data_IF_233080205046
#
_entry.id   IF_233080205046
#
_cell.length_a   1.000
_cell.length_b   1.000
_cell.length_c   1.000
_cell.angle_alpha   90.00
_cell.angle_beta   90.00
_cell.angle_gamma   90.00
#
_symmetry.space_group_name_H-M   'P 1'
#
loop_
_entity.id
_entity.type
_entity.pdbx_description
1 polymer ?
#
# COMPACT_ATOMS: atom_id res chain seq x y z
N UNK A 1 -33.90 -27.16 -2.79
CA UNK A 1 -34.09 -25.71 -2.23
C UNK A 1 -33.06 -25.11 -1.79
N UNK A 2 -32.07 -24.46 -2.55
CA UNK A 2 -31.29 -23.48 -1.89
C UNK A 2 -31.33 -21.76 -1.83
N UNK A 3 -31.37 -22.27 -0.37
CA UNK A 3 -31.89 -20.85 0.61
C UNK A 3 -30.99 -19.48 0.35
N UNK A 4 -30.58 -19.34 -1.04
CA UNK A 4 -30.10 -17.90 -1.12
C UNK A 4 -28.71 -17.24 -0.08
N UNK A 5 -28.29 -18.03 0.46
CA UNK A 5 -26.71 -17.49 1.52
C UNK A 5 -25.78 -16.85 0.30
N UNK A 6 -25.74 -15.76 0.44
CA UNK A 6 -24.45 -14.92 -0.82
C UNK A 6 -23.35 -15.44 -0.43
N UNK A 7 -22.63 -16.40 -1.31
CA UNK A 7 -21.23 -16.61 -1.29
C UNK A 7 -20.84 -15.41 -1.85
N UNK A 8 -19.76 -15.04 -0.61
CA UNK A 8 -18.85 -14.29 -0.40
C UNK A 8 -17.10 -14.55 -1.68
N UNK A 9 -17.36 -14.12 -2.57
CA UNK A 9 -16.98 -14.35 -3.64
C UNK A 9 -15.36 -13.56 -3.63
N UNK A 10 -15.34 -12.44 -2.80
CA UNK A 10 -13.38 -11.60 -2.17
C UNK A 10 -14.12 -11.05 -0.82
N UNK A 11 -13.19 -11.14 -0.32
CA UNK A 11 -12.79 -10.53 0.88
C UNK A 11 -12.23 -9.13 0.84
N UNK A 12 -12.71 -7.87 1.59
CA UNK A 12 -11.61 -6.34 1.34
C UNK A 12 -10.35 -7.17 1.87
N UNK A 13 -10.71 -7.42 3.36
CA UNK A 13 -9.29 -7.19 4.11
C UNK A 13 -9.04 -8.63 4.36
N UNK A 14 -8.23 -8.35 4.03
CA UNK A 14 -6.87 -9.76 3.69
C UNK A 14 -6.05 -10.47 4.81
N UNK A 15 -6.23 -11.17 6.15
CA UNK A 15 -6.40 -11.53 7.43
C UNK A 15 -4.88 -12.05 7.12
N UNK A 16 -3.92 -11.28 7.57
CA UNK A 16 -2.50 -11.89 7.97
C UNK A 16 -1.96 -11.73 8.97
N UNK A 17 -0.88 -12.59 9.26
CA UNK A 17 -0.78 -12.66 10.63
C UNK A 17 0.48 -11.79 11.02
N UNK A 18 1.13 -11.05 9.91
CA UNK A 18 2.29 -9.97 9.71
C UNK A 18 2.37 -9.10 9.21
N UNK A 19 1.55 -9.04 8.54
CA UNK A 19 0.65 -7.59 7.56
C UNK A 19 -0.60 -6.68 8.40
N UNK A 20 -0.39 -5.82 8.47
CA UNK A 20 -1.57 -4.48 8.91
C UNK A 20 -1.68 -3.97 7.41
N UNK A 21 -3.24 -3.83 7.42
CA UNK A 21 -4.15 -3.11 6.04
C UNK A 21 -3.85 -3.46 5.18
N UNK A 22 -3.77 -4.73 4.72
CA UNK A 22 -3.77 -5.25 3.86
C UNK A 22 -5.29 -5.33 3.09
N UNK A 23 -5.40 -4.95 2.39
CA UNK A 23 -6.90 -4.95 1.55
C UNK A 23 -6.73 -4.99 -0.31
N UNK A 24 -7.71 -5.95 -0.62
CA UNK A 24 -8.12 -5.73 -2.00
C UNK A 24 -8.99 -4.47 -2.25
N UNK A 25 -8.44 -3.33 -3.25
CA UNK A 25 -9.39 -2.38 -4.19
C UNK A 25 -10.05 -2.89 -4.82
N UNK A 26 -10.54 -3.52 -5.37
CA UNK A 26 -11.79 -4.38 -5.89
C UNK A 26 -13.07 -3.76 -5.18
N UNK A 27 -14.05 -4.08 -6.41
CA UNK A 27 -15.45 -4.08 -5.82
C UNK A 27 -15.76 -2.30 -5.73
N UNK A 28 -14.98 -1.55 -5.66
CA UNK A 28 -15.70 -0.19 -5.81
C UNK A 28 -15.99 0.64 -6.95
N UNK A 29 -17.23 1.43 -7.33
CA UNK A 29 -17.65 1.59 -8.27
C UNK A 29 -17.28 2.86 -8.93
N UNK A 30 -17.11 2.99 -10.28
CA UNK A 30 -16.90 4.26 -10.64
C UNK A 30 -18.10 4.68 -10.95
N UNK A 31 -17.70 6.13 -10.95
CA UNK A 31 -19.12 7.39 -11.69
C UNK A 31 -19.40 7.25 -12.98
N UNK A 32 -19.00 6.22 -13.47
CA UNK A 32 -19.18 5.70 -15.36
C UNK A 32 -19.85 4.49 -14.78
N UNK A 33 -20.50 3.85 -14.14
CA UNK A 33 -20.86 2.44 -13.90
C UNK A 33 -20.11 1.47 -13.88
N UNK A 34 -18.88 1.30 -13.64
CA UNK A 34 -17.75 0.33 -13.82
C UNK A 34 -17.64 -0.23 -12.46
N UNK A 35 -16.82 -1.38 -12.60
CA UNK A 35 -16.64 -1.63 -10.62
C UNK A 35 -15.10 -2.32 -10.63
N UNK A 36 -13.93 -1.39 -10.48
CA UNK A 36 -12.65 -2.26 -10.17
C UNK A 36 -12.68 -3.91 -9.30
N UNK A 37 -11.85 -4.37 -10.64
CA UNK A 37 -12.00 -5.61 -10.55
C UNK A 37 -11.09 -6.09 -9.21
N UNK A 38 -11.50 -7.10 -8.52
CA UNK A 38 -10.85 -8.00 -7.81
C UNK A 38 -9.73 -8.70 -7.68
N UNK A 39 -8.41 -8.56 -6.80
CA UNK A 39 -7.34 -9.36 -7.38
C UNK A 39 -6.54 -8.93 -8.09
N UNK A 40 -6.30 -6.99 -8.15
CA UNK A 40 -5.44 -7.05 -9.30
C UNK A 40 -4.67 -5.53 -8.23
N UNK A 41 -5.72 -5.17 -7.69
CA UNK A 41 -4.46 -3.79 -7.06
C UNK A 41 -5.31 -3.91 -5.28
N UNK A 42 -3.92 -4.35 -4.41
CA UNK A 42 -3.81 -4.22 -3.00
C UNK A 42 -3.19 -3.16 -2.74
N UNK A 43 -3.16 -2.87 -1.09
CA UNK A 43 -2.46 -1.91 -0.15
C UNK A 43 -2.31 -2.93 0.96
N UNK A 44 -1.57 -2.31 1.48
CA UNK A 44 -0.94 -2.79 2.72
C UNK A 44 -0.36 -1.81 3.70
N UNK A 45 0.39 -2.02 4.80
CA UNK A 45 1.35 -1.41 5.58
C UNK A 45 2.89 -2.52 5.18
N UNK A 46 3.81 -2.20 5.85
CA UNK A 46 5.15 -3.03 5.54
C UNK A 46 4.95 -4.37 6.10
N UNK A 47 5.66 -4.56 4.72
CA UNK A 47 5.81 -6.49 4.80
C UNK A 47 6.37 -6.93 5.35
N UNK A 48 7.53 -6.68 6.00
CA UNK A 48 8.75 -7.20 6.44
C UNK A 48 8.58 -8.00 7.64
N UNK A 49 7.38 -8.17 8.68
CA UNK A 49 6.57 -8.71 9.53
C UNK A 49 5.81 -10.46 9.08
N UNK A 50 5.85 -10.20 7.45
CA UNK A 50 4.83 -11.21 6.78
C UNK A 50 5.48 -12.77 7.53
N UNK A 51 4.30 -13.51 8.30
CA UNK A 51 5.08 -14.97 8.74
C UNK A 51 4.91 -15.97 7.72
N UNK A 52 5.67 -16.88 7.71
CA UNK A 52 5.65 -18.10 6.67
C UNK A 52 4.45 -18.59 6.38
N UNK A 53 3.32 -18.01 6.86
CA UNK A 53 1.65 -19.20 6.77
C UNK A 53 1.25 -17.64 5.90
N UNK A 54 1.81 -16.80 5.92
CA UNK A 54 1.28 -15.11 5.24
C UNK A 54 2.20 -14.96 3.91
N UNK A 55 2.99 -15.66 3.92
CA UNK A 55 3.93 -15.98 2.39
C UNK A 55 3.30 -17.19 1.66
N UNK A 56 2.69 -17.80 1.95
CA UNK A 56 1.99 -19.30 1.19
C UNK A 56 0.98 -18.51 0.76
N UNK A 57 0.36 -17.55 1.46
CA UNK A 57 -1.38 -17.23 0.98
C UNK A 57 -1.28 -16.36 0.25
N UNK A 58 0.30 -15.15 0.21
CA UNK A 58 0.18 -14.20 -1.12
C UNK A 58 1.02 -15.20 -2.28
N UNK A 59 1.67 -15.54 -1.70
CA UNK A 59 1.83 -16.82 -3.42
C UNK A 59 0.49 -16.99 -4.22
N UNK A 60 -0.53 -17.41 -2.85
CA UNK A 60 -2.27 -18.34 -4.30
C UNK A 60 -2.45 -16.71 -4.27
N UNK A 61 -2.55 -15.52 -3.92
CA UNK A 61 -3.28 -14.31 -4.72
C UNK A 61 -2.74 -14.15 -5.69
N UNK A 62 -1.39 -14.46 -6.21
CA UNK A 62 -0.86 -14.68 -7.39
C UNK A 62 -0.21 -13.15 -7.65
N UNK A 63 -0.05 -12.59 -6.59
CA UNK A 63 0.78 -11.36 -6.49
C UNK A 63 2.10 -10.50 -7.25
N UNK A 64 2.18 -10.16 -8.67
CA UNK A 64 2.79 -10.28 -9.71
C UNK A 64 4.09 -8.81 -9.75
N UNK A 65 3.91 -8.19 -8.70
CA UNK A 65 4.54 -6.45 -8.16
C UNK A 65 4.06 -6.22 -6.70
N UNK A 66 5.34 -5.95 -6.48
CA UNK A 66 5.41 -4.89 -4.81
C UNK A 66 6.09 -3.84 -5.10
N UNK A 67 5.26 -3.03 -4.81
CA UNK A 67 5.47 -1.36 -5.18
C UNK A 67 5.71 -0.93 -3.93
N UNK A 68 6.93 -0.72 -3.38
CA UNK A 68 7.39 -0.24 -2.20
C UNK A 68 8.12 1.41 -2.03
N UNK A 69 7.16 2.01 -1.34
CA UNK A 69 7.05 3.42 -1.20
C UNK A 69 8.32 3.79 -0.24
N UNK A 70 8.33 2.86 1.03
CA UNK A 70 9.10 3.63 2.15
C UNK A 70 10.75 3.86 2.01
N UNK A 71 10.79 4.97 2.42
CA UNK A 71 12.21 5.49 2.61
C UNK A 71 13.52 4.27 2.76
N UNK A 72 14.55 4.67 2.54
CA UNK A 72 15.74 3.73 2.56
C UNK A 72 15.70 3.44 4.01
N UNK A 73 15.64 4.24 5.06
CA UNK A 73 16.23 3.79 6.17
C UNK A 73 14.85 3.02 6.75
N UNK A 74 13.49 3.23 6.03
CA UNK A 74 12.07 1.94 6.77
C UNK A 74 12.79 1.09 6.04
N UNK A 75 12.86 0.94 4.52
CA UNK A 75 13.02 -0.53 3.97
C UNK A 75 14.90 -1.33 4.51
N UNK A 76 15.58 -0.52 5.15
CA UNK A 76 17.02 -1.03 5.53
C UNK A 76 16.52 -1.67 7.11
N UNK A 77 15.83 -1.03 7.96
CA UNK A 77 15.55 -1.22 9.06
C UNK A 77 14.49 -2.70 9.33
N UNK A 78 13.37 -2.44 8.06
CA UNK A 78 12.57 -3.60 8.28
C UNK A 78 12.36 -4.09 6.33
N UNK A 79 13.20 -5.20 6.03
CA UNK A 79 13.27 -5.63 4.80
C UNK A 79 12.21 -6.19 4.48
N UNK A 80 11.56 -6.09 3.23
CA UNK A 80 10.68 -7.00 3.09
C UNK A 80 10.92 -8.46 2.75
N UNK A 81 9.98 -9.72 3.01
CA UNK A 81 10.32 -10.74 2.25
C UNK A 81 10.13 -10.92 0.38
N UNK A 82 11.11 -11.77 0.38
CA UNK A 82 10.75 -12.62 -1.04
C UNK A 82 9.25 -12.86 -1.78
N UNK A 83 8.82 -12.16 -2.45
CA UNK A 83 7.64 -12.50 -2.96
C UNK A 83 7.62 -13.36 -3.86
N UNK A 84 7.71 -14.81 -4.17
CA UNK A 84 8.07 -15.65 -4.93
C UNK A 84 7.16 -15.21 -6.20
N UNK A 85 7.76 -14.78 -7.92
CA UNK A 85 6.92 -14.55 -8.48
C UNK A 85 6.74 -13.21 -8.68
N UNK A 86 7.29 -12.55 -7.72
CA UNK A 86 6.76 -10.60 -8.06
C UNK A 86 7.67 -10.16 -8.48
N UNK A 87 8.19 -9.28 -9.42
CA UNK A 87 8.59 -7.66 -9.26
C UNK A 87 9.14 -6.85 -7.99
N UNK A 88 9.85 -6.79 -7.72
CA UNK A 88 10.26 -5.58 -6.53
C UNK A 88 10.55 -4.35 -6.99
N UNK A 89 9.38 -3.35 -6.92
CA UNK A 89 9.43 -1.77 -7.51
C UNK A 89 9.83 -1.04 -6.51
N UNK A 90 10.60 -0.27 -6.05
CA UNK A 90 11.62 0.60 -5.48
C UNK A 90 10.93 2.10 -5.82
N UNK A 91 11.00 2.77 -5.06
CA UNK A 91 10.43 4.08 -5.61
C UNK A 91 11.11 5.09 -4.10
N UNK A 92 12.41 5.76 -3.57
CA UNK A 92 12.96 6.11 -2.26
C UNK A 92 12.32 7.90 -2.65
N UNK A 93 12.94 7.93 -4.26
CA UNK A 93 12.65 9.51 -4.18
C UNK A 93 11.32 10.38 -3.56
N UNK A 94 11.75 10.82 -2.61
CA UNK A 94 11.06 12.23 -2.40
C UNK A 94 9.98 11.95 -1.15
N UNK A 95 9.93 10.63 -0.55
CA UNK A 95 9.39 10.14 0.29
C UNK A 95 10.24 11.03 1.71
N UNK A 96 9.21 12.38 2.32
CA UNK A 96 9.05 12.65 3.58
C UNK A 96 8.41 12.11 4.35
N UNK A 97 8.62 11.95 5.54
CA UNK A 97 7.97 10.93 6.89
C UNK A 97 8.72 9.59 7.37
N UNK A 98 10.14 9.41 6.94
CA UNK A 98 10.72 8.64 8.04
C UNK A 98 10.60 8.52 9.47
N UNK A 99 10.39 7.62 10.34
CA UNK A 99 10.50 7.88 11.88
C UNK A 99 11.73 9.05 12.11
N UNK A 100 12.74 9.64 11.23
CA UNK A 100 13.54 10.54 11.61
C UNK A 100 13.01 11.70 11.62
N UNK A 101 12.47 11.93 10.49
CA UNK A 101 11.46 13.12 9.88
C UNK A 101 10.33 13.87 10.97
N UNK A 102 9.42 12.48 12.09
CA UNK A 102 8.72 12.22 12.93
C UNK A 102 9.24 13.46 14.08
N UNK A 103 10.59 13.11 14.33
CA UNK A 103 11.19 13.47 15.66
C UNK A 103 11.85 14.80 15.40
N UNK A 104 11.93 15.13 14.27
CA UNK A 104 12.44 16.27 13.98
C UNK A 104 11.43 17.07 14.05
N UNK A 105 9.93 16.95 13.51
CA UNK A 105 9.00 17.61 13.67
C UNK A 105 8.34 18.01 14.78
N UNK A 106 8.42 16.95 15.62
CA UNK A 106 7.98 17.57 17.15
C UNK A 106 8.90 17.92 17.72
N UNK A 107 9.95 17.74 17.45
CA UNK A 107 10.92 19.18 17.77
C UNK A 107 10.93 20.11 17.06
N UNK A 108 10.87 20.76 16.32
CA UNK A 108 10.49 21.74 15.67
C UNK A 108 8.66 22.53 15.79
N UNK A 109 7.85 21.98 17.41
CA UNK A 109 6.87 22.39 17.12
C UNK A 109 5.91 22.09 15.70
N UNK A 110 6.17 21.44 14.73
CA UNK A 110 5.45 21.67 13.72
C UNK A 110 3.97 20.50 14.27
N UNK A 111 4.13 19.59 15.47
CA UNK A 111 2.75 19.33 15.78
C UNK A 111 2.47 19.27 17.08
N UNK A 112 2.55 20.67 17.67
CA UNK A 112 2.29 21.15 18.87
C UNK A 112 1.19 20.72 19.38
N UNK A 113 -0.05 20.84 18.34
CA UNK A 113 -1.57 20.90 18.78
C UNK A 113 -2.06 20.29 17.58
N UNK A 114 -3.54 19.94 17.44
CA UNK A 114 -4.28 19.80 16.33
C UNK A 114 -4.12 19.98 15.46
N UNK A 115 -4.13 21.71 15.52
CA UNK A 115 -4.35 22.19 14.44
C UNK A 115 -3.09 22.38 13.45
N UNK A 116 -1.82 22.78 13.80
CA UNK A 116 -0.38 22.18 13.19
C UNK A 116 -0.47 21.24 12.66
N UNK A 117 -0.62 19.78 13.37
CA UNK A 117 -0.97 18.49 13.22
C UNK A 117 -1.43 18.37 11.65
N UNK A 118 -2.78 18.69 11.46
CA UNK A 118 -3.52 18.76 10.30
C UNK A 118 -3.28 19.75 9.42
N UNK A 119 -2.53 21.39 9.65
CA UNK A 119 -1.92 21.62 8.72
C UNK A 119 -0.75 21.15 7.82
N UNK A 120 -0.15 20.41 8.88
CA UNK A 120 1.03 19.48 8.33
C UNK A 120 0.77 18.39 7.30
N UNK A 121 -0.29 17.56 7.55
CA UNK A 121 -0.96 17.21 7.28
C UNK A 121 -1.50 16.64 5.50
N UNK A 122 -1.81 17.95 5.78
CA UNK A 122 -2.71 19.10 4.30
C UNK A 122 -1.67 19.31 3.45
N UNK A 123 -0.32 19.70 4.08
CA UNK A 123 0.80 20.31 3.73
C UNK A 123 1.75 18.91 2.54
N UNK A 124 2.04 18.00 3.11
CA UNK A 124 2.45 16.66 2.67
C UNK A 124 1.23 16.19 1.78
N UNK A 125 0.12 15.94 1.66
CA UNK A 125 -0.79 15.34 0.95
C UNK A 125 -0.70 16.69 -0.60
N UNK A 126 -0.85 17.88 -0.17
CA UNK A 126 -0.51 18.90 -2.05
C UNK A 126 0.56 18.54 -2.33
N UNK A 127 1.59 18.40 -1.49
CA UNK A 127 2.66 18.28 -2.10
C UNK A 127 2.89 17.14 -2.88
N UNK A 128 2.75 15.81 -2.68
CA UNK A 128 2.50 14.41 -3.19
C UNK A 128 1.19 14.97 -4.54
N UNK A 129 0.32 15.90 -4.69
CA UNK A 129 -0.74 16.32 -5.90
C UNK A 129 0.48 16.79 -7.00
N UNK A 130 1.27 17.91 -6.17
CA UNK A 130 1.80 18.92 -7.01
C UNK A 130 3.44 18.29 -7.33
N UNK A 131 3.58 17.45 -7.20
CA UNK A 131 4.92 16.49 -7.51
C UNK A 131 4.42 15.12 -7.60
N UNK A 132 3.50 14.48 -8.45
CA UNK A 132 2.98 12.82 -8.70
C UNK A 132 3.40 11.95 -8.81
N UNK A 133 5.06 11.77 -9.15
CA UNK A 133 5.98 10.53 -9.10
C UNK A 133 5.21 9.11 -8.54
N UNK A 134 4.52 9.31 -7.45
CA UNK A 134 4.60 7.99 -7.45
C UNK A 134 2.67 7.37 -7.89
N UNK A 135 2.57 8.61 -7.79
CA UNK A 135 1.04 8.05 -8.70
C UNK A 135 1.44 8.08 -10.00
N UNK A 136 1.80 8.65 -11.03
CA UNK A 136 2.40 8.34 -12.29
C UNK A 136 2.77 6.99 -12.53
N UNK A 137 3.81 6.42 -11.31
CA UNK A 137 4.64 5.01 -11.85
C UNK A 137 3.35 4.18 -11.28
N UNK A 138 2.40 4.22 -10.15
CA UNK A 138 1.58 3.51 -10.73
C UNK A 138 1.14 3.01 -11.12
N UNK A 139 0.25 4.36 -11.74
CA UNK A 139 -0.64 4.28 -13.03
C UNK A 139 -0.17 3.21 -14.14
N UNK A 140 1.12 3.68 -14.52
CA UNK A 140 2.36 3.19 -15.42
C UNK A 140 2.83 1.21 -15.06
N UNK A 141 2.77 1.16 -14.25
CA UNK A 141 2.95 -0.26 -13.67
C UNK A 141 0.88 -1.02 -13.84
N UNK A 142 -0.31 0.06 -13.56
CA UNK A 142 -1.33 -0.77 -13.52
C UNK A 142 -1.77 -0.55 -15.11
N UNK A 143 -1.06 -0.36 -15.64
CA UNK A 143 -1.52 0.25 -17.35
C UNK A 143 -0.88 -1.00 -17.75
N UNK A 144 -0.05 -1.93 -17.55
CA UNK A 144 0.32 -3.05 -18.06
C UNK A 144 -0.28 -4.73 -17.11
N UNK A 145 -1.02 -5.08 -18.03
CA UNK A 145 -1.50 -6.48 -17.79
C UNK A 145 -0.33 -7.19 -16.71
N UNK A 146 0.76 -7.73 -16.90
CA UNK A 146 1.73 -8.55 -16.58
C UNK A 146 2.19 -7.76 -15.25
N UNK A 147 2.01 -6.72 -14.75
CA UNK A 147 1.78 -5.94 -13.22
C UNK A 147 0.44 -6.13 -12.19
N UNK A 148 -0.55 -6.62 -12.82
CA UNK A 148 -1.33 -6.48 -12.04
C UNK A 148 -1.66 -7.83 -11.29
N UNK A 149 -2.02 -7.93 -10.10
CA UNK A 149 -1.99 -8.42 -9.01
C UNK A 149 -0.74 -7.35 -8.23
N UNK A 150 -0.90 -6.12 -8.18
CA UNK A 150 0.09 -5.31 -7.73
C UNK A 150 -0.37 -5.11 -6.00
N UNK A 151 0.20 -5.57 -5.02
CA UNK A 151 0.60 -4.83 -3.86
C UNK A 151 1.33 -3.52 -3.70
N UNK A 152 0.78 -2.08 -3.09
CA UNK A 152 1.76 -1.08 -3.07
C UNK A 152 1.43 -0.51 -1.69
N UNK A 153 2.78 -0.02 -0.86
CA UNK A 153 2.60 -0.06 0.51
C UNK A 153 3.86 1.09 0.80
N UNK A 154 3.45 1.39 2.34
CA UNK A 154 4.59 2.24 3.00
C UNK A 154 4.13 2.04 4.63
N UNK A 155 4.88 2.45 5.75
CA UNK A 155 4.85 2.40 6.61
C UNK A 155 3.90 2.45 7.53
N UNK A 156 2.72 3.40 6.88
CA UNK A 156 1.76 3.68 7.59
C UNK A 156 0.95 5.27 7.21
#
# INVERSE_FOLDING_TARGET
MWNGDAIATAERKVNLQGAFNFRDLGGYKTTDGHTVKWGKLYRAEELGRLAAADLRYVRRMGIKTDVDYRTDAEAKAMPDPVLAGADYVRTDAGNAGGAADLNAMIASGMMKDEESAVQMMAGFNKQMVDDPKFYAQLMELLNDPANMALVQHRTA
#
